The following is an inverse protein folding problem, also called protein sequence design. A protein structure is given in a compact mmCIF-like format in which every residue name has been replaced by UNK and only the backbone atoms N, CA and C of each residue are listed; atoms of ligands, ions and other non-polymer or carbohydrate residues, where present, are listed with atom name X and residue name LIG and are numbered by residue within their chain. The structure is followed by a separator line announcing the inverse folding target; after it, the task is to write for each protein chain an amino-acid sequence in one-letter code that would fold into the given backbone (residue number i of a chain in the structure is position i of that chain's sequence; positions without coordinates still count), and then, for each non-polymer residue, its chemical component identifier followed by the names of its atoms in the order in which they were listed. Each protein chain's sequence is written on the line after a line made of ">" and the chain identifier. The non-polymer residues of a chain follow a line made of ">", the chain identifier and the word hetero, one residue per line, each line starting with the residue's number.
data_IF_046110260691
#
_entry.id   IF_046110260691
#
_cell.length_a   1.000
_cell.length_b   1.000
_cell.length_c   1.000
_cell.angle_alpha   90.00
_cell.angle_beta   90.00
_cell.angle_gamma   90.00
#
_symmetry.space_group_name_H-M   'P 1'
#
loop_
_entity.id
_entity.type
_entity.pdbx_description
1 polymer ?
#
# COMPACT_ATOMS: atom_id res chain seq x y z
N UNK A 1 98.39 -37.91 -16.27
CA UNK A 1 97.27 -36.92 -14.84
C UNK A 1 96.68 -35.62 -15.00
N UNK A 2 97.62 -34.62 -15.93
CA UNK A 2 97.06 -33.08 -15.45
C UNK A 2 95.91 -32.74 -16.44
N UNK A 3 95.51 -33.69 -17.20
CA UNK A 3 94.57 -33.29 -18.75
C UNK A 3 93.17 -33.44 -17.76
N UNK A 4 92.55 -34.52 -17.26
CA UNK A 4 91.50 -34.71 -16.48
C UNK A 4 90.69 -33.93 -15.36
N UNK A 5 91.59 -32.82 -14.95
CA UNK A 5 91.31 -31.94 -13.80
C UNK A 5 90.89 -30.57 -14.91
N UNK A 6 91.33 -30.58 -15.59
CA UNK A 6 90.93 -29.47 -16.54
C UNK A 6 89.62 -29.39 -16.96
N UNK A 7 88.84 -30.76 -17.65
CA UNK A 7 87.65 -30.44 -18.14
C UNK A 7 87.16 -30.90 -16.96
N UNK A 8 86.90 -31.37 -15.76
CA UNK A 8 85.40 -31.24 -14.20
C UNK A 8 86.03 -29.94 -14.20
N UNK A 9 86.78 -28.95 -14.23
CA UNK A 9 86.74 -27.38 -13.89
C UNK A 9 86.14 -26.64 -14.70
N UNK A 10 86.16 -26.97 -16.05
CA UNK A 10 85.45 -26.36 -16.98
C UNK A 10 84.09 -26.95 -17.19
N UNK A 11 83.57 -27.97 -17.08
CA UNK A 11 82.22 -28.56 -16.51
C UNK A 11 81.65 -28.17 -15.56
N UNK A 12 82.34 -27.47 -14.32
CA UNK A 12 81.93 -26.96 -13.13
C UNK A 12 81.41 -25.35 -13.47
N UNK A 13 82.60 -24.81 -14.24
CA UNK A 13 82.13 -23.55 -14.58
C UNK A 13 81.61 -23.14 -15.46
N UNK A 14 81.26 -23.90 -16.39
CA UNK A 14 79.68 -23.68 -17.67
C UNK A 14 78.58 -23.73 -16.92
N UNK A 15 78.53 -24.93 -15.76
CA UNK A 15 77.54 -25.34 -14.70
C UNK A 15 77.28 -23.83 -13.93
N UNK A 16 78.15 -23.61 -13.28
CA UNK A 16 78.43 -22.12 -12.17
C UNK A 16 77.54 -21.07 -13.24
N UNK A 17 78.31 -20.65 -14.77
CA UNK A 17 77.59 -19.99 -15.30
C UNK A 17 76.36 -20.17 -15.55
N UNK A 18 76.07 -21.31 -16.20
CA UNK A 18 74.10 -21.42 -16.74
C UNK A 18 73.41 -21.23 -15.36
N UNK A 19 74.20 -21.67 -13.67
CA UNK A 19 73.06 -21.62 -12.53
C UNK A 19 73.07 -20.07 -12.29
N UNK A 20 73.91 -18.91 -12.55
CA UNK A 20 74.33 -17.50 -12.77
C UNK A 20 73.38 -16.70 -13.23
N UNK A 21 73.59 -17.11 -14.48
CA UNK A 21 72.51 -16.76 -15.88
C UNK A 21 70.72 -16.84 -15.77
N UNK A 22 70.28 -18.10 -14.98
CA UNK A 22 69.23 -19.00 -14.92
C UNK A 22 68.82 -18.12 -13.45
N UNK A 23 69.76 -17.71 -12.38
CA UNK A 23 68.72 -16.89 -11.25
C UNK A 23 69.12 -15.20 -11.60
N UNK A 24 69.72 -14.53 -12.58
CA UNK A 24 69.50 -13.46 -12.41
C UNK A 24 69.17 -13.16 -13.82
N UNK A 25 68.60 -14.34 -14.74
CA UNK A 25 67.17 -13.99 -15.63
C UNK A 25 65.93 -13.94 -15.10
N UNK A 26 65.59 -14.86 -14.35
CA UNK A 26 64.60 -14.69 -13.00
C UNK A 26 64.50 -13.60 -12.63
N UNK A 27 65.42 -13.09 -11.80
CA UNK A 27 64.90 -11.79 -11.28
C UNK A 27 64.74 -10.85 -12.14
N UNK A 28 65.39 -10.84 -13.04
CA UNK A 28 64.63 -9.78 -14.12
C UNK A 28 63.74 -9.73 -15.02
N UNK A 29 63.07 -10.99 -14.79
CA UNK A 29 61.85 -10.95 -15.48
C UNK A 29 61.06 -10.64 -14.62
N UNK A 30 60.99 -10.86 -13.25
CA UNK A 30 60.43 -10.73 -11.61
C UNK A 30 60.09 -9.19 -11.50
N UNK A 31 61.60 -8.66 -12.36
CA UNK A 31 61.28 -6.87 -12.27
C UNK A 31 61.09 -5.95 -13.22
N UNK A 32 61.43 -6.98 -14.69
CA UNK A 32 60.03 -6.61 -15.50
C UNK A 32 58.83 -6.86 -15.45
N UNK A 33 58.24 -7.46 -14.85
CA UNK A 33 56.95 -7.50 -14.13
C UNK A 33 55.88 -6.72 -13.83
N UNK A 34 57.08 -5.89 -12.82
CA UNK A 34 56.71 -4.97 -11.82
C UNK A 34 55.99 -3.68 -11.85
N UNK A 35 55.96 -2.72 -13.10
CA UNK A 35 55.84 -1.86 -13.87
C UNK A 35 54.51 -2.66 -14.97
N UNK A 36 54.30 -3.40 -14.89
CA UNK A 36 52.64 -3.91 -15.58
C UNK A 36 52.06 -4.36 -14.87
N UNK A 37 52.16 -4.83 -13.46
CA UNK A 37 51.10 -5.02 -12.02
C UNK A 37 50.73 -3.45 -11.94
N UNK A 38 51.69 -2.23 -11.74
CA UNK A 38 51.31 -1.48 -11.54
C UNK A 38 50.53 -0.50 -12.79
N UNK A 39 50.32 -0.76 -13.54
CA UNK A 39 49.71 -0.07 -14.77
C UNK A 39 48.21 -0.56 -14.76
N UNK A 40 47.92 -1.88 -14.26
CA UNK A 40 46.78 -2.84 -14.51
C UNK A 40 45.96 -2.67 -13.38
N UNK A 41 46.80 -2.31 -12.08
CA UNK A 41 45.97 -1.55 -10.99
C UNK A 41 45.96 -0.27 -10.87
N UNK A 42 46.45 0.79 -11.53
CA UNK A 42 45.79 2.34 -11.70
C UNK A 42 44.91 2.16 -13.00
N UNK A 43 44.87 1.52 -14.34
CA UNK A 43 43.74 1.21 -14.76
C UNK A 43 42.41 0.95 -15.02
N UNK A 44 42.25 -0.24 -13.42
CA UNK A 44 40.94 -0.89 -12.96
C UNK A 44 40.52 -0.12 -12.23
N UNK A 45 41.50 0.96 -11.46
CA UNK A 45 40.69 1.84 -9.80
C UNK A 45 40.38 2.85 -11.01
N UNK A 46 40.98 3.46 -12.24
CA UNK A 46 40.08 4.43 -12.59
C UNK A 46 39.49 4.67 -13.50
N UNK A 47 39.18 3.34 -14.14
CA UNK A 47 38.48 3.28 -15.28
C UNK A 47 37.25 2.19 -14.65
N UNK A 48 37.17 1.84 -13.95
CA UNK A 48 36.03 0.66 -13.46
C UNK A 48 35.30 2.28 -12.45
N UNK A 49 35.42 3.09 -11.70
CA UNK A 49 35.00 4.34 -11.30
C UNK A 49 34.70 5.04 -12.08
N UNK A 50 34.47 5.50 -13.18
CA UNK A 50 34.39 6.36 -14.25
C UNK A 50 33.34 6.00 -15.26
N UNK A 51 33.40 4.65 -15.08
CA UNK A 51 32.26 4.21 -15.92
C UNK A 51 30.84 3.83 -14.84
N UNK A 52 31.30 3.22 -13.54
CA UNK A 52 30.39 3.16 -12.60
C UNK A 52 29.42 4.82 -12.80
N UNK A 53 30.05 5.56 -12.09
CA UNK A 53 29.95 6.86 -11.51
C UNK A 53 28.87 7.32 -13.82
N UNK A 54 29.09 7.32 -14.40
CA UNK A 54 28.06 7.65 -15.88
C UNK A 54 26.90 6.48 -15.99
N UNK A 55 27.03 5.37 -15.28
CA UNK A 55 25.75 4.27 -15.74
C UNK A 55 25.05 4.99 -14.49
N UNK A 56 25.46 5.06 -13.01
CA UNK A 56 24.51 5.66 -12.14
C UNK A 56 23.83 6.41 -12.27
N UNK A 57 24.94 7.89 -13.03
CA UNK A 57 24.25 8.94 -13.25
C UNK A 57 23.20 8.63 -14.55
N UNK A 58 23.29 8.09 -15.43
CA UNK A 58 22.40 7.93 -16.58
C UNK A 58 20.96 7.25 -15.73
N UNK A 59 20.90 6.39 -14.96
CA UNK A 59 19.91 5.69 -14.02
C UNK A 59 19.34 6.85 -13.84
N UNK A 60 19.98 7.40 -12.06
CA UNK A 60 19.72 8.49 -11.85
C UNK A 60 19.05 9.70 -12.37
N UNK A 61 19.08 9.64 -13.37
CA UNK A 61 18.47 10.96 -13.79
C UNK A 61 17.94 10.48 -14.93
N UNK A 62 17.32 8.84 -15.31
CA UNK A 62 16.14 8.51 -15.96
C UNK A 62 14.71 8.27 -14.79
N UNK A 63 15.29 7.98 -13.55
CA UNK A 63 14.36 8.37 -12.17
C UNK A 63 13.87 9.25 -12.12
N UNK A 64 15.11 10.54 -12.22
CA UNK A 64 14.80 11.41 -11.84
C UNK A 64 13.57 12.57 -12.91
N UNK A 65 13.76 11.91 -14.08
CA UNK A 65 12.76 12.65 -15.05
C UNK A 65 11.00 11.23 -14.93
N UNK A 66 11.54 10.15 -14.93
CA UNK A 66 10.31 9.51 -14.27
C UNK A 66 9.24 10.03 -13.55
N UNK A 67 10.11 10.57 -12.17
CA UNK A 67 9.35 11.32 -10.57
C UNK A 67 9.17 12.20 -11.19
N UNK A 68 9.57 13.12 -11.97
CA UNK A 68 9.39 14.29 -12.37
C UNK A 68 7.46 14.22 -12.86
N UNK A 69 7.51 13.70 -13.93
CA UNK A 69 6.83 13.24 -14.55
C UNK A 69 5.32 12.57 -13.79
N UNK A 70 5.82 11.73 -12.85
CA UNK A 70 4.50 11.49 -12.04
C UNK A 70 4.30 12.36 -11.21
N UNK A 71 5.04 12.93 -10.77
CA UNK A 71 4.81 14.55 -10.03
C UNK A 71 3.74 15.37 -10.75
N UNK A 72 4.63 15.49 -11.65
CA UNK A 72 3.51 16.18 -12.71
C UNK A 72 2.07 16.02 -12.89
N UNK A 73 1.30 14.49 -13.54
CA UNK A 73 0.17 14.04 -13.44
C UNK A 73 -0.22 13.97 -12.22
N UNK A 74 0.24 14.01 -11.09
CA UNK A 74 -0.25 14.25 -9.99
C UNK A 74 -0.78 15.15 -9.68
N UNK A 75 0.28 16.44 -9.66
CA UNK A 75 -0.09 17.82 -9.62
C UNK A 75 -1.23 18.56 -10.79
N UNK A 76 -1.33 17.91 -12.34
CA UNK A 76 -2.74 17.82 -12.58
C UNK A 76 -3.70 17.44 -12.18
N UNK A 77 -3.94 16.40 -11.73
CA UNK A 77 -5.24 15.76 -11.17
C UNK A 77 -5.58 16.52 -10.11
N UNK A 78 -4.71 16.81 -9.43
CA UNK A 78 -5.04 17.26 -7.73
C UNK A 78 -5.77 18.77 -8.56
N UNK A 79 -5.21 19.24 -9.76
CA UNK A 79 -5.51 20.50 -9.89
C UNK A 79 -7.01 20.26 -10.43
N UNK A 80 -7.03 19.64 -11.12
CA UNK A 80 -8.34 19.12 -11.43
C UNK A 80 -10.02 18.71 -10.41
N UNK A 81 -9.27 18.09 -9.37
CA UNK A 81 -9.93 17.72 -8.46
C UNK A 81 -10.58 19.18 -7.78
N UNK A 82 -9.35 20.05 -7.57
CA UNK A 82 -9.61 21.33 -7.03
C UNK A 82 -10.41 21.67 -7.55
N UNK A 83 -11.23 21.58 -9.23
CA UNK A 83 -12.06 22.77 -10.14
C UNK A 83 -13.18 21.77 -9.57
N UNK A 84 -12.84 20.94 -9.42
CA UNK A 84 -14.52 19.97 -9.65
C UNK A 84 -14.99 20.14 -8.28
N UNK A 85 -14.02 20.19 -6.97
CA UNK A 85 -14.69 20.65 -5.21
C UNK A 85 -14.83 22.12 -5.61
N UNK A 86 -14.20 22.86 -5.70
CA UNK A 86 -14.96 24.59 -5.93
C UNK A 86 -16.66 24.52 -7.09
N UNK A 87 -16.46 24.00 -7.93
CA UNK A 87 -17.21 23.98 -8.53
C UNK A 87 -18.96 23.33 -7.98
N UNK A 88 -18.32 21.50 -7.25
CA UNK A 88 -19.65 21.31 -6.28
C UNK A 88 -20.10 22.19 -5.26
N UNK A 89 -19.37 23.34 -4.51
CA UNK A 89 -19.39 23.95 -3.57
C UNK A 89 -19.75 25.22 -3.94
N UNK A 90 -19.63 25.84 -5.28
CA UNK A 90 -20.53 26.76 -5.78
C UNK A 90 -22.10 26.22 -6.20
N UNK A 91 -22.15 24.97 -6.55
CA UNK A 91 -23.38 24.54 -6.94
C UNK A 91 -24.07 24.45 -5.74
N UNK A 92 -23.89 23.73 -4.71
CA UNK A 92 -24.29 23.65 -3.11
C UNK A 92 -25.04 25.13 -2.67
N UNK A 93 -23.95 26.23 -3.03
CA UNK A 93 -24.13 27.52 -2.44
C UNK A 93 -25.26 28.07 -3.65
N UNK A 94 -25.17 27.54 -4.52
CA UNK A 94 -26.64 28.35 -5.69
C UNK A 94 -28.20 27.84 -5.76
N UNK A 95 -27.75 26.39 -4.58
CA UNK A 95 -29.04 25.54 -4.41
C UNK A 95 -29.66 25.32 -2.82
N UNK A 96 -28.85 26.20 -2.41
CA UNK A 96 -28.85 26.49 -0.69
C UNK A 96 -28.57 25.73 -0.32
N UNK A 97 -27.86 24.33 -0.72
CA UNK A 97 -27.22 23.18 0.31
C UNK A 97 -26.33 23.99 1.50
N UNK A 98 -26.68 24.04 2.65
CA UNK A 98 -25.55 24.21 4.21
C UNK A 98 -24.65 23.64 2.97
N UNK A 99 -23.41 24.25 3.35
CA UNK A 99 -22.08 23.88 3.91
C UNK A 99 -21.68 22.79 4.74
N UNK A 100 -21.94 21.19 4.06
CA UNK A 100 -21.25 20.46 5.13
C UNK A 100 -20.03 21.06 6.05
N UNK A 101 -20.51 21.42 7.25
CA UNK A 101 -19.31 21.33 8.11
C UNK A 101 -18.01 20.72 8.37
N UNK A 102 -17.28 21.36 8.08
CA UNK A 102 -15.80 19.78 8.31
C UNK A 102 -15.68 19.32 9.57
N UNK A 103 -16.59 17.89 9.46
CA UNK A 103 -16.66 17.19 10.41
C UNK A 103 -15.53 17.02 11.02
N UNK A 104 -15.36 17.49 12.59
CA UNK A 104 -14.60 17.13 13.77
C UNK A 104 -14.74 15.95 13.70
N UNK A 105 -13.41 14.93 13.53
CA UNK A 105 -13.18 13.75 13.53
C UNK A 105 -12.32 13.90 14.97
N UNK A 106 -12.97 12.89 15.92
CA UNK A 106 -12.14 12.58 17.26
C UNK A 106 -10.98 11.16 16.91
N UNK A 107 -9.48 11.15 16.63
CA UNK A 107 -8.60 10.14 17.16
C UNK A 107 -8.80 9.32 17.72
N UNK A 108 -9.01 8.01 17.78
CA UNK A 108 -9.57 7.20 19.06
C UNK A 108 -8.52 5.60 18.58
N UNK A 109 -7.72 5.47 19.88
CA UNK A 109 -6.87 3.91 19.78
C UNK A 109 -7.72 2.91 20.31
N UNK A 110 -7.80 1.75 19.51
CA UNK A 110 -8.61 0.34 19.39
C UNK A 110 -8.28 0.33 20.96
N UNK A 111 -8.41 -0.04 22.01
CA UNK A 111 -7.84 -1.01 22.61
C UNK A 111 -8.51 -2.29 22.87
N UNK A 112 -9.67 -3.10 22.86
CA UNK A 112 -10.20 -4.46 22.45
C UNK A 112 -10.75 -4.48 21.71
N UNK A 113 -10.60 -6.01 21.69
CA UNK A 113 -11.36 -6.84 19.93
C UNK A 113 -12.67 -7.37 21.02
N UNK A 114 -14.39 -7.34 21.14
CA UNK A 114 -15.38 -7.69 21.71
C UNK A 114 -15.85 -8.78 20.48
N UNK A 115 -16.71 -9.37 21.07
CA UNK A 115 -16.88 -10.47 20.22
C UNK A 115 -17.04 -11.90 20.44
N UNK A 116 -18.26 -12.61 20.29
CA UNK A 116 -18.30 -14.11 21.10
C UNK A 116 -17.24 -15.57 20.05
N UNK A 117 -16.82 -16.20 20.71
CA UNK A 117 -15.93 -17.54 20.46
C UNK A 117 -16.18 -17.24 18.99
N UNK A 118 -14.64 -17.66 18.38
CA UNK A 118 -14.62 -18.40 16.87
C UNK A 118 -15.00 -17.17 16.04
N UNK A 119 -13.59 -16.44 15.37
CA UNK A 119 -13.24 -15.91 14.07
C UNK A 119 -14.64 -14.70 13.71
N UNK A 120 -15.41 -14.06 14.28
CA UNK A 120 -15.95 -12.71 13.73
C UNK A 120 -15.89 -11.62 15.03
N UNK A 121 -14.76 -11.03 15.23
CA UNK A 121 -14.92 -9.35 15.87
C UNK A 121 -16.13 -8.85 15.30
N UNK A 122 -17.06 -8.56 16.26
CA UNK A 122 -18.31 -7.70 16.27
C UNK A 122 -18.40 -6.01 17.00
N UNK A 123 -17.58 -6.31 17.83
CA UNK A 123 -17.52 -4.72 18.36
C UNK A 123 -15.54 -4.46 18.69
N UNK A 124 -15.44 -3.47 18.94
CA UNK A 124 -14.20 -2.66 19.16
C UNK A 124 -14.43 -1.61 20.79
N UNK A 125 -13.44 -1.48 21.20
CA UNK A 125 -13.71 -0.69 22.18
C UNK A 125 -12.11 0.46 22.09
N UNK A 126 -12.78 1.75 22.25
CA UNK A 126 -11.76 2.37 21.97
C UNK A 126 -11.87 3.33 23.25
N UNK A 127 -10.64 4.09 22.95
CA UNK A 127 -10.13 4.89 24.21
C UNK A 127 -10.45 6.22 24.28
N UNK A 128 -11.65 6.54 23.75
CA UNK A 128 -12.47 7.90 23.79
C UNK A 128 -13.98 7.74 24.16
N UNK A 129 -14.15 8.49 24.95
CA UNK A 129 -15.72 8.42 25.37
C UNK A 129 -16.28 9.99 25.61
N UNK A 130 -17.33 10.40 26.62
CA UNK A 130 -18.16 10.91 26.05
C UNK A 130 -17.46 12.88 26.84
N UNK A 131 -16.15 12.78 27.50
CA UNK A 131 -15.45 13.79 27.85
C UNK A 131 -15.04 14.14 26.34
N UNK A 132 -14.70 13.01 25.50
CA UNK A 132 -13.59 13.83 24.35
C UNK A 132 -14.82 14.10 23.35
N UNK A 133 -16.33 14.19 23.60
CA UNK A 133 -17.27 14.57 22.77
C UNK A 133 -17.65 13.29 21.90
N UNK A 134 -17.53 12.22 22.38
CA UNK A 134 -17.95 10.84 21.88
C UNK A 134 -19.43 10.78 22.20
N UNK A 135 -20.59 10.36 20.90
CA UNK A 135 -22.06 10.61 21.25
C UNK A 135 -22.47 9.18 19.96
N UNK A 136 -23.48 8.02 21.36
CA UNK A 136 -23.68 7.21 20.63
C UNK A 136 -24.57 7.65 19.43
N UNK A 137 -24.54 6.91 18.38
CA UNK A 137 -24.61 6.86 16.98
C UNK A 137 -23.68 7.55 15.99
N UNK A 138 -22.57 7.67 16.17
CA UNK A 138 -21.79 8.57 15.63
C UNK A 138 -20.97 7.25 15.30
N UNK A 139 -20.68 7.96 13.82
CA UNK A 139 -19.93 7.10 12.72
C UNK A 139 -18.35 6.83 13.41
N UNK A 140 -17.82 5.12 12.65
CA UNK A 140 -16.85 5.51 13.23
C UNK A 140 -16.01 5.29 11.65
N UNK A 141 -14.86 5.48 11.26
CA UNK A 141 -14.16 5.40 9.87
C UNK A 141 -12.63 5.34 10.17
N UNK A 142 -11.95 4.38 9.29
CA UNK A 142 -10.52 4.96 8.85
C UNK A 142 -10.37 5.65 7.54
N UNK A 143 -9.03 5.94 7.21
CA UNK A 143 -8.79 6.33 6.52
C UNK A 143 -9.22 5.61 4.40
N UNK A 144 -9.06 4.35 5.29
CA UNK A 144 -9.71 2.65 4.32
C UNK A 144 -11.00 3.09 4.07
N UNK A 145 -11.91 3.56 5.29
CA UNK A 145 -13.29 3.32 5.24
C UNK A 145 -13.94 2.87 6.14
N UNK A 146 -15.21 3.19 6.01
CA UNK A 146 -16.17 2.70 6.96
C UNK A 146 -16.01 1.26 8.20
N UNK A 147 -15.80 1.88 9.58
CA UNK A 147 -15.57 0.65 10.12
C UNK A 147 -16.64 0.50 11.08
N UNK A 148 -17.34 1.31 11.30
CA UNK A 148 -18.75 0.68 12.28
C UNK A 148 -19.50 2.23 12.87
N UNK A 149 -20.29 1.97 13.88
CA UNK A 149 -21.40 3.35 14.64
C UNK A 149 -20.75 2.98 16.09
N UNK A 150 -20.90 3.99 17.06
CA UNK A 150 -20.65 3.62 18.65
C UNK A 150 -21.81 3.49 18.85
N UNK A 151 -22.07 2.35 19.31
CA UNK A 151 -23.20 1.47 20.34
C UNK A 151 -23.36 2.57 21.56
N UNK A 152 -22.33 2.09 22.26
CA UNK A 152 -22.17 2.82 24.13
C UNK A 152 -21.14 3.77 24.16
N UNK A 153 -21.50 4.51 24.89
CA UNK A 153 -20.33 5.62 25.74
C UNK A 153 -20.17 5.68 27.32
N UNK A 154 -19.42 5.60 27.60
CA UNK A 154 -18.78 6.03 28.79
C UNK A 154 -17.70 7.26 28.78
N UNK A 155 -17.56 7.67 30.15
CA UNK A 155 -16.60 9.07 29.83
C UNK A 155 -15.29 9.11 29.18
N UNK A 156 -14.36 7.61 29.37
CA UNK A 156 -13.21 7.70 29.13
C UNK A 156 -13.75 6.48 27.50
N UNK A 157 -14.09 5.63 27.58
CA UNK A 157 -14.18 4.79 26.57
C UNK A 157 -15.50 4.88 26.05
N UNK A 158 -15.74 4.07 24.59
CA UNK A 158 -16.69 3.82 23.99
C UNK A 158 -16.68 2.20 23.29
N UNK A 159 -17.70 1.66 22.63
CA UNK A 159 -17.74 0.24 22.36
C UNK A 159 -18.33 0.68 20.72
N UNK A 160 -17.68 0.27 19.54
CA UNK A 160 -17.96 0.53 18.57
C UNK A 160 -18.61 -1.18 17.83
N UNK A 161 -19.66 -0.71 17.49
CA UNK A 161 -20.06 -2.02 16.64
C UNK A 161 -19.59 -2.13 15.62
N UNK A 162 -19.11 -3.26 14.77
CA UNK A 162 -18.76 -3.17 13.50
C UNK A 162 -19.57 -3.35 12.17
N UNK A 163 -19.54 -2.97 11.42
CA UNK A 163 -20.35 -3.48 10.19
C UNK A 163 -20.30 -4.79 9.86
N UNK A 164 -19.31 -5.31 10.51
CA UNK A 164 -19.40 -7.02 10.27
C UNK A 164 -20.24 -7.57 10.85
N UNK A 165 -21.03 -6.68 11.91
CA UNK A 165 -22.27 -7.74 12.88
C UNK A 165 -23.52 -7.28 11.76
N UNK A 166 -24.03 -8.39 12.01
CA UNK A 166 -25.57 -8.71 11.28
C UNK A 166 -26.44 -7.54 11.88
N UNK A 167 -25.98 -7.03 12.92
CA UNK A 167 -26.86 -5.92 13.50
C UNK A 167 -27.44 -4.43 12.82
N UNK A 168 -26.22 -4.37 12.72
CA UNK A 168 -25.36 -3.14 12.01
C UNK A 168 -26.04 -3.02 10.58
N UNK A 169 -26.91 -2.05 10.01
CA UNK A 169 -27.27 -1.95 8.93
C UNK A 169 -26.78 0.02 7.93
N UNK A 170 -26.23 -0.51 7.26
CA UNK A 170 -25.54 0.66 6.18
C UNK A 170 -26.25 0.65 5.15
N UNK A 171 -27.00 1.80 5.10
CA UNK A 171 -27.42 2.19 3.55
C UNK A 171 -26.06 2.66 2.78
N UNK A 172 -26.21 2.20 1.85
CA UNK A 172 -24.96 1.92 1.24
C UNK A 172 -25.29 2.19 -0.86
N UNK A 173 -24.38 2.79 -1.52
CA UNK A 173 -24.82 2.87 -2.83
C UNK A 173 -22.92 2.24 -4.03
N UNK A 174 -23.56 1.35 -4.57
CA UNK A 174 -22.86 0.45 -5.70
C UNK A 174 -22.57 1.54 -6.75
N UNK A 175 -21.42 1.84 -6.93
CA UNK A 175 -20.68 2.37 -8.05
C UNK A 175 -21.35 1.90 -9.28
N UNK A 176 -21.91 2.10 -10.19
CA UNK A 176 -22.23 1.17 -11.57
C UNK A 176 -22.67 2.46 -12.58
N UNK A 177 -23.04 2.21 -13.78
CA UNK A 177 -23.54 2.95 -14.31
C UNK A 177 -24.87 4.06 -14.62
N UNK A 178 -25.67 3.01 -13.70
CA UNK A 178 -26.99 3.87 -13.55
C UNK A 178 -26.60 3.23 -11.53
N UNK A 179 -26.41 4.22 -10.50
CA UNK A 179 -26.41 4.07 -9.42
C UNK A 179 -27.20 3.30 -8.40
N UNK A 180 -27.16 2.47 -8.14
CA UNK A 180 -28.17 1.06 -7.09
C UNK A 180 -27.47 1.50 -5.83
N UNK A 181 -29.03 1.55 -4.85
CA UNK A 181 -28.76 2.24 -3.67
C UNK A 181 -29.33 0.07 -2.97
N UNK A 182 -28.78 -0.40 -1.56
CA UNK A 182 -28.87 -1.40 -1.41
C UNK A 182 -28.44 -0.46 0.46
N UNK A 183 -29.44 -1.45 1.14
CA UNK A 183 -28.66 -1.89 2.79
C UNK A 183 -27.27 -3.04 2.72
N UNK A 184 -26.80 -2.94 3.40
CA UNK A 184 -25.43 -3.84 3.27
C UNK A 184 -25.58 -4.34 5.38
N UNK A 185 -25.47 -5.55 5.62
CA UNK A 185 -25.40 -5.67 6.84
C UNK A 185 -23.96 -6.68 6.92
N UNK A 186 -23.56 -7.19 8.27
CA UNK A 186 -22.53 -8.17 8.28
C UNK A 186 -23.43 -9.52 7.47
N UNK A 187 -22.07 -10.04 7.40
CA UNK A 187 -22.46 -11.31 6.11
C UNK A 187 -22.02 -12.61 7.38
N UNK A 188 -21.60 -13.77 6.39
CA UNK A 188 -20.76 -14.90 6.95
C UNK A 188 -19.43 -14.57 6.59
N UNK A 189 -18.16 -14.93 7.39
CA UNK A 189 -17.10 -14.68 7.30
C UNK A 189 -16.39 -13.28 6.50
N UNK A 190 -15.58 -13.29 5.96
CA UNK A 190 -15.02 -12.00 5.48
C UNK A 190 -15.95 -11.13 4.71
N UNK A 191 -17.06 -11.37 4.29
CA UNK A 191 -18.29 -10.78 3.16
C UNK A 191 -19.33 -10.35 4.34
N UNK A 192 -19.55 -8.87 3.78
CA UNK A 192 -20.86 -8.11 4.06
C UNK A 192 -21.91 -8.55 2.85
N UNK A 193 -22.79 -8.67 3.24
CA UNK A 193 -23.91 -8.97 2.78
C UNK A 193 -24.79 -7.51 1.88
N UNK A 194 -25.21 -7.32 0.90
CA UNK A 194 -25.69 -6.31 0.69
C UNK A 194 -27.64 -6.65 0.04
N UNK A 195 -28.25 -6.14 0.38
CA UNK A 195 -29.66 -6.66 -0.13
C UNK A 195 -30.17 -5.22 -0.39
N UNK A 196 -31.59 -5.62 -1.37
CA UNK A 196 -32.46 -4.85 -1.84
C UNK A 196 -31.54 -4.31 -2.99
N UNK A 197 -30.76 -4.20 -3.77
CA UNK A 197 -30.60 -4.08 -5.09
C UNK A 197 -31.74 -4.30 -5.77
N UNK A 198 -31.78 -3.32 -7.10
CA UNK A 198 -32.69 -3.49 -7.81
C UNK A 198 -32.18 -5.01 -9.00
N UNK A 199 -33.92 -5.82 -8.79
CA UNK A 199 -33.27 -6.87 -9.98
C UNK A 199 -32.97 -6.89 -11.22
N UNK A 200 -31.58 -7.37 -11.65
CA UNK A 200 -31.09 -7.45 -12.92
C UNK A 200 -30.74 -5.73 -13.71
N UNK A 201 -30.23 -4.98 -12.38
CA UNK A 201 -29.19 -4.37 -12.66
C UNK A 201 -27.40 -4.93 -13.00
N UNK A 202 -26.79 -4.24 -13.91
CA UNK A 202 -25.58 -4.65 -14.08
C UNK A 202 -24.95 -3.94 -12.98
N UNK A 203 -23.85 -4.02 -12.66
CA UNK A 203 -22.98 -3.92 -11.59
C UNK A 203 -21.35 -4.45 -12.68
N UNK A 204 -20.80 -3.33 -12.72
CA UNK A 204 -19.59 -3.01 -12.91
C UNK A 204 -18.88 -4.36 -12.09
N UNK A 205 -18.04 -5.02 -12.60
CA UNK A 205 -17.16 -6.28 -11.94
C UNK A 205 -15.71 -4.87 -10.85
N UNK A 206 -15.84 -5.64 -9.41
CA UNK A 206 -15.34 -4.83 -8.48
C UNK A 206 -16.04 -3.40 -8.55
N UNK A 207 -17.24 -3.01 -8.67
CA UNK A 207 -17.60 -1.89 -8.16
C UNK A 207 -17.64 -1.07 -7.15
N UNK A 208 -17.06 0.13 -6.97
CA UNK A 208 -16.52 0.52 -5.42
C UNK A 208 -17.92 0.59 -4.49
N UNK A 209 -18.51 0.52 -3.08
CA UNK A 209 -19.63 0.01 -2.35
C UNK A 209 -19.30 1.80 -1.48
N UNK A 210 -20.42 2.74 -1.56
CA UNK A 210 -19.63 4.09 -0.90
C UNK A 210 -21.00 3.92 0.39
N UNK A 211 -21.03 4.48 1.33
CA UNK A 211 -22.14 5.25 1.99
C UNK A 211 -23.54 6.02 1.34
N UNK A 212 -24.42 5.87 1.45
CA UNK A 212 -25.02 7.07 0.93
C UNK A 212 -25.45 8.06 1.97
N UNK A 213 -26.02 8.00 2.83
CA UNK A 213 -26.11 9.02 3.75
C UNK A 213 -27.89 8.67 4.46
N UNK A 214 -28.02 7.66 3.79
CA UNK A 214 -29.78 7.58 3.75
C UNK A 214 -29.96 6.95 5.30
N UNK A 215 -30.90 7.52 6.23
CA UNK A 215 -31.48 6.79 7.42
C UNK A 215 -30.35 8.01 8.52
N UNK A 216 -29.68 8.66 8.01
CA UNK A 216 -28.92 9.60 9.13
C UNK A 216 -27.65 9.15 10.10
N UNK A 217 -28.08 7.81 10.08
CA UNK A 217 -26.64 7.39 11.03
C UNK A 217 -25.48 7.77 10.08
N UNK A 218 -25.35 6.95 8.85
CA UNK A 218 -24.05 7.04 8.73
C UNK A 218 -23.92 8.45 7.20
N UNK A 219 -22.82 9.23 7.15
CA UNK A 219 -22.87 10.67 6.10
C UNK A 219 -22.12 9.97 4.58
N UNK A 220 -22.93 10.38 3.99
CA UNK A 220 -22.73 9.67 2.35
C UNK A 220 -21.28 9.89 2.31
N UNK A 221 -20.78 9.32 1.39
CA UNK A 221 -19.37 8.99 0.67
C UNK A 221 -18.00 8.37 1.34
N UNK A 222 -18.76 7.65 2.40
CA UNK A 222 -17.31 7.18 3.20
C UNK A 222 -17.58 5.84 2.17
N UNK A 223 -16.15 4.90 2.24
CA UNK A 223 -15.59 3.63 1.57
C UNK A 223 -16.43 2.53 2.52
N UNK A 224 -17.12 2.08 1.93
CA UNK A 224 -17.79 0.57 2.33
C UNK A 224 -16.44 -0.68 2.11
N UNK A 225 -16.22 -0.69 0.83
CA UNK A 225 -16.05 -1.97 -0.09
C UNK A 225 -15.95 -2.08 -1.39
N UNK A 226 -15.42 -3.19 -1.53
CA UNK A 226 -15.76 -3.58 -3.05
C UNK A 226 -16.71 -4.33 -3.41
N UNK A 227 -17.79 -4.12 -4.81
CA UNK A 227 -18.88 -5.37 -4.39
C UNK A 227 -18.16 -6.86 -5.29
N UNK A 228 -18.33 -7.89 -4.75
CA UNK A 228 -17.93 -9.36 -5.15
C UNK A 228 -19.26 -9.70 -6.15
N UNK A 229 -18.90 -9.80 -7.33
CA UNK A 229 -19.97 -10.46 -8.39
C UNK A 229 -18.94 -11.86 -8.85
N UNK A 230 -19.57 -12.97 -8.42
CA UNK A 230 -19.00 -14.00 -9.07
C UNK A 230 -19.43 -14.49 -10.41
N UNK A 231 -19.89 -13.38 -10.96
CA UNK A 231 -20.71 -13.67 -12.30
C UNK A 231 -22.11 -12.26 -12.50
N UNK A 232 -21.50 -11.46 -13.93
CA UNK A 232 -22.28 -10.10 -14.10
C UNK A 232 -23.72 -9.91 -14.20
N UNK A 233 -24.37 -10.82 -12.68
CA UNK A 233 -25.65 -10.12 -12.32
C UNK A 233 -25.50 -10.08 -11.00
N UNK A 234 -26.23 -9.71 -9.97
CA UNK A 234 -27.23 -9.58 -8.94
C UNK A 234 -27.40 -11.00 -8.73
N UNK A 235 -27.35 -12.02 -7.76
CA UNK A 235 -28.19 -12.89 -7.55
C UNK A 235 -29.54 -12.19 -6.71
N UNK A 236 -30.20 -13.33 -7.42
CA UNK A 236 -31.94 -12.94 -7.18
C UNK A 236 -32.36 -13.77 -5.92
N UNK A 237 -32.88 -13.10 -5.20
CA UNK A 237 -34.09 -13.80 -4.05
C UNK A 237 -34.51 -15.09 -4.20
N UNK A 238 -34.85 -16.04 -3.51
CA UNK A 238 -35.60 -17.23 -4.70
C UNK A 238 -37.16 -17.01 -5.20
N UNK A 239 -37.56 -15.70 -4.51
CA UNK A 239 -38.66 -15.05 -5.29
C UNK A 239 -38.26 -13.70 -6.47
N UNK A 240 -36.97 -13.90 -6.61
CA UNK A 240 -36.97 -13.01 -7.99
C UNK A 240 -36.96 -11.34 -7.05
N UNK A 241 -37.43 -11.10 -6.30
CA UNK A 241 -37.60 -9.79 -6.37
C UNK A 241 -36.62 -8.94 -5.79
N UNK A 242 -36.04 -9.26 -4.78
CA UNK A 242 -34.30 -9.09 -4.32
C UNK A 242 -33.07 -9.46 -4.63
N UNK A 243 -32.21 -8.14 -5.32
CA UNK A 243 -31.26 -8.08 -5.98
C UNK A 243 -30.21 -8.57 -4.26
N UNK A 244 -29.29 -9.40 -4.45
CA UNK A 244 -28.40 -9.36 -3.08
C UNK A 244 -26.84 -9.49 -4.07
N UNK A 245 -25.63 -9.48 -2.98
CA UNK A 245 -24.50 -9.42 -3.21
C UNK A 245 -23.45 -9.53 -2.11
N UNK A 246 -22.20 -10.15 -2.05
CA UNK A 246 -21.23 -9.87 -1.57
C UNK A 246 -20.56 -8.48 -1.77
N UNK A 247 -19.80 -8.30 -0.30
CA UNK A 247 -19.36 -7.07 -0.39
C UNK A 247 -18.21 -7.24 0.34
N UNK A 248 -17.07 -7.12 -0.45
CA UNK A 248 -15.21 -6.89 0.70
C UNK A 248 -15.27 -5.83 0.94
N UNK A 249 -15.21 -6.31 2.70
CA UNK A 249 -14.90 -4.86 2.94
C UNK A 249 -13.46 -3.80 3.18
N UNK A 250 -13.47 -2.83 2.88
CA UNK A 250 -12.51 -1.87 2.40
C UNK A 250 -11.63 -1.85 3.67
N UNK A 251 -11.66 -2.64 5.05
CA UNK A 251 -11.14 -2.26 5.99
C UNK A 251 -10.84 -3.69 6.42
N UNK A 252 -9.67 -3.68 7.05
CA UNK A 252 -9.05 -5.34 7.85
C UNK A 252 -9.76 -4.96 9.16
N UNK A 253 -10.66 -5.45 9.21
CA UNK A 253 -11.04 -5.52 11.06
C UNK A 253 -9.75 -6.34 11.87
N UNK A 254 -9.13 -7.06 11.56
CA UNK A 254 -7.90 -7.98 12.22
C UNK A 254 -6.82 -7.08 12.94
N UNK A 255 -6.95 -5.88 11.93
CA UNK A 255 -5.18 -4.98 11.81
C UNK A 255 -5.62 -3.65 12.56
N UNK A 256 -6.86 -3.39 12.89
CA UNK A 256 -7.48 -2.22 13.51
C UNK A 256 -6.68 -1.64 14.65
N UNK A 257 -5.96 -0.81 14.35
CA UNK A 257 -5.27 0.05 15.81
C UNK A 257 -6.10 1.48 16.04
N UNK A 258 -6.23 2.45 15.04
CA UNK A 258 -6.03 3.50 15.11
C UNK A 258 -8.03 3.79 14.86
N UNK A 259 -8.86 4.71 14.83
CA UNK A 259 -10.27 5.11 14.46
C UNK A 259 -10.62 6.19 14.29
N UNK A 260 -11.30 7.09 13.42
CA UNK A 260 -11.65 8.28 13.66
C UNK A 260 -13.25 8.36 13.73
N UNK A 261 -13.87 8.78 14.93
CA UNK A 261 -15.14 8.90 15.38
C UNK A 261 -15.71 10.13 14.55
N UNK A 262 -16.93 10.32 14.34
CA UNK A 262 -17.42 11.71 13.83
C UNK A 262 -18.26 11.91 14.96
N UNK A 263 -18.03 13.55 15.04
CA UNK A 263 -18.80 13.88 15.32
C UNK A 263 -20.25 14.68 15.49
#
# INVERSE_FOLDING_TARGET
>A
MRAKISKTWAIVAVAAVCVFVFLFSRSAAIEAAYPFQRIKSWFSRNVATRISGAFDGAAAKAENVKLKRSLSALALESGEYEKVVAENDRLRRVLGYAERADVERIPAEVLSFGGGAVDAFRSVRVGKGSIAGVREGAAVETPEGLVGVVASVTPHTSEVMLITDPSVKVSCRVESVRPLTGILTGGSEDLLSIRFLKPGAEVLPRAKVFTSGFGGVFPPGIAVGTFCTDGETVTHDANGLEGRGGVLPAVDFTTLKDVFIRR
#
